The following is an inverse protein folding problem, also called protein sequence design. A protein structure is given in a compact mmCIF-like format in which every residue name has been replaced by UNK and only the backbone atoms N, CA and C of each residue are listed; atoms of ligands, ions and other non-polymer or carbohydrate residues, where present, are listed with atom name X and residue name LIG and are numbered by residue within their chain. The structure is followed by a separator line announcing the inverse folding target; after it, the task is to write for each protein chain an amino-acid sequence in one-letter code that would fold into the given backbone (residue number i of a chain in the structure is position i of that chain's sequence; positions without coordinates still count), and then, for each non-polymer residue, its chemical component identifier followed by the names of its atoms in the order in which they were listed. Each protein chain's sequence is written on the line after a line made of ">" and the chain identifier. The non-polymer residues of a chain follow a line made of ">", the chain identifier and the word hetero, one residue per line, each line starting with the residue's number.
data_IF_981550055006
#
_entry.id   IF_981550055006
#
_cell.length_a   1.000
_cell.length_b   1.000
_cell.length_c   1.000
_cell.angle_alpha   90.00
_cell.angle_beta   90.00
_cell.angle_gamma   90.00
#
_symmetry.space_group_name_H-M   'P 1'
#
loop_
_entity.id
_entity.type
_entity.pdbx_description
1 polymer ?
#
# COMPACT_ATOMS: atom_id res chain seq x y z
N UNK A 1 0.53 12.49 -6.51
CA UNK A 1 0.31 11.82 -5.00
C UNK A 1 -0.81 12.14 -4.36
N UNK A 2 -1.48 11.81 -3.52
CA UNK A 2 -2.35 12.04 -2.66
C UNK A 2 -2.92 10.76 -1.81
N UNK A 3 -3.49 11.29 -1.19
CA UNK A 3 -3.87 10.14 -0.01
C UNK A 3 -5.15 9.69 -0.18
N UNK A 4 -5.76 8.55 0.08
CA UNK A 4 -7.15 7.29 -0.11
C UNK A 4 -8.31 8.37 0.04
N UNK A 5 -8.27 9.26 1.32
CA UNK A 5 -9.33 9.78 1.25
C UNK A 5 -9.39 11.09 0.47
N UNK A 6 -8.36 11.64 0.26
CA UNK A 6 -8.72 12.82 -1.30
C UNK A 6 -8.72 12.10 -2.56
N UNK A 7 -8.65 10.59 -2.85
CA UNK A 7 -8.58 10.34 -4.19
C UNK A 7 -10.75 10.36 -4.62
N UNK A 8 -11.23 10.09 -3.25
CA UNK A 8 -12.72 9.81 -3.49
C UNK A 8 -13.50 10.90 -4.68
N UNK A 9 -13.78 10.17 -5.67
CA UNK A 9 -14.48 11.33 -6.79
C UNK A 9 -13.71 10.78 -7.97
N UNK A 10 -12.49 10.76 -7.84
CA UNK A 10 -11.35 10.76 -8.53
C UNK A 10 -11.50 9.76 -9.46
N UNK A 11 -10.47 9.03 -10.82
CA UNK A 11 -10.88 7.90 -11.65
C UNK A 11 -9.27 8.01 -11.91
N UNK A 12 -8.16 7.16 -11.99
CA UNK A 12 -6.69 7.02 -12.74
C UNK A 12 -6.99 5.66 -13.55
N UNK A 13 -6.51 5.84 -14.87
CA UNK A 13 -5.69 4.52 -15.58
C UNK A 13 -5.37 3.46 -14.65
N UNK A 14 -4.48 4.07 -13.76
CA UNK A 14 -3.41 3.05 -13.05
C UNK A 14 -3.08 3.94 -11.82
N UNK A 15 -3.28 2.85 -10.80
CA UNK A 15 -3.74 3.64 -9.15
C UNK A 15 -2.58 2.14 -8.23
N UNK A 16 -1.41 2.68 -7.97
CA UNK A 16 -0.38 2.18 -6.73
C UNK A 16 -0.99 3.00 -5.26
N UNK A 17 -1.56 2.25 -4.76
CA UNK A 17 -1.29 2.16 -3.26
C UNK A 17 -0.35 1.27 -2.70
N UNK A 18 0.46 2.36 -2.06
CA UNK A 18 1.50 1.91 -1.06
C UNK A 18 1.07 1.94 0.30
N UNK A 19 1.73 1.23 0.98
CA UNK A 19 1.67 1.04 2.48
C UNK A 19 1.04 0.35 3.31
N UNK A 20 -0.01 -0.72 1.89
CA UNK A 20 -0.85 -2.16 2.72
C UNK A 20 -0.15 -2.95 3.51
N UNK A 21 0.11 -2.28 4.88
CA UNK A 21 1.24 -2.99 5.81
C UNK A 21 -0.20 -3.12 6.61
N UNK A 22 0.28 -3.96 7.96
CA UNK A 22 -0.49 -4.06 9.11
C UNK A 22 -0.48 -3.23 10.27
N UNK A 23 -1.07 -1.93 11.08
CA UNK A 23 -0.95 -1.02 10.84
C UNK A 23 -1.07 0.53 10.58
N UNK A 24 -0.68 0.53 9.05
CA UNK A 24 -1.09 1.12 8.33
C UNK A 24 -1.97 1.56 7.70
N UNK A 25 -2.62 0.12 7.34
CA UNK A 25 -4.37 0.01 6.60
C UNK A 25 -4.23 -1.59 6.63
N UNK A 26 -5.44 -1.57 8.11
CA UNK A 26 -6.00 -0.59 8.66
C UNK A 26 -5.21 0.62 9.28
N UNK A 27 -5.14 1.77 9.49
CA UNK A 27 -4.72 2.47 10.76
C UNK A 27 -5.14 2.80 11.98
N UNK A 28 -3.65 1.97 12.78
CA UNK A 28 -3.64 1.04 14.02
C UNK A 28 -2.49 1.58 14.89
N UNK A 29 -1.46 1.85 14.12
CA UNK A 29 -0.24 2.41 15.14
C UNK A 29 -0.39 3.05 16.18
N UNK A 30 -1.42 4.60 16.23
CA UNK A 30 -1.17 5.84 16.57
C UNK A 30 -2.52 5.64 17.57
N UNK A 31 -3.46 5.06 17.50
CA UNK A 31 -4.67 5.85 17.78
C UNK A 31 -4.92 5.03 18.55
N UNK A 32 -5.27 5.45 20.00
CA UNK A 32 -5.74 4.70 21.18
C UNK A 32 -7.46 4.61 21.00
N UNK A 33 -8.19 5.56 20.11
CA UNK A 33 -9.34 5.19 19.88
C UNK A 33 -9.67 4.01 18.88
N UNK A 34 -9.99 2.88 19.17
CA UNK A 34 -10.31 2.20 17.96
C UNK A 34 -10.93 2.77 16.99
N UNK A 35 -9.72 2.71 15.88
CA UNK A 35 -9.91 2.96 14.70
C UNK A 35 -11.55 1.95 13.47
N UNK A 36 -12.42 2.48 13.60
CA UNK A 36 -13.45 1.33 12.72
C UNK A 36 -12.93 0.71 11.78
N UNK A 37 -12.40 -0.13 12.25
CA UNK A 37 -11.96 -1.18 11.29
C UNK A 37 -12.70 -1.36 9.56
N UNK A 38 -14.40 -1.37 9.68
CA UNK A 38 -15.01 -1.58 8.86
C UNK A 38 -15.18 0.07 7.99
N UNK A 39 -14.72 0.83 8.38
CA UNK A 39 -14.91 2.51 7.67
C UNK A 39 -13.05 2.44 6.85
N UNK A 40 -12.14 1.90 7.75
CA UNK A 40 -10.52 1.78 7.04
C UNK A 40 -10.64 0.71 5.52
N UNK A 41 -11.53 -0.23 5.99
CA UNK A 41 -11.58 -1.45 4.85
C UNK A 41 -12.60 -0.80 3.52
N UNK A 42 -13.31 0.27 4.09
CA UNK A 42 -14.24 0.97 3.25
C UNK A 42 -13.10 1.96 2.45
N UNK A 43 -12.13 2.35 3.11
CA UNK A 43 -11.44 3.26 2.62
C UNK A 43 -10.58 2.73 1.63
N UNK A 44 -10.30 1.69 2.10
CA UNK A 44 -9.18 0.83 1.09
C UNK A 44 -10.17 0.65 -0.18
N UNK A 45 -11.59 -0.13 0.11
CA UNK A 45 -12.35 -0.04 -0.75
C UNK A 45 -12.68 1.45 -2.00
N UNK A 46 -12.19 2.33 -1.52
CA UNK A 46 -12.91 3.22 -2.21
C UNK A 46 -11.97 3.47 -3.21
N UNK A 47 -10.56 3.57 -2.17
CA UNK A 47 -8.91 3.64 -3.12
C UNK A 47 -8.99 2.45 -4.43
N UNK A 48 -8.92 1.34 -4.37
CA UNK A 48 -9.35 0.22 -4.78
C UNK A 48 -9.81 0.64 -6.44
N UNK A 49 -10.99 0.76 -6.17
CA UNK A 49 -11.98 1.19 -7.18
C UNK A 49 -11.96 2.75 -8.12
N UNK A 50 -10.71 3.39 -7.78
CA UNK A 50 -10.16 4.43 -8.04
C UNK A 50 -9.70 4.07 -9.88
N UNK A 51 -9.17 2.75 -10.02
CA UNK A 51 -8.57 1.88 -10.86
C UNK A 51 -9.46 1.44 -12.03
N UNK A 52 -8.90 2.30 -13.09
CA UNK A 52 -9.82 1.83 -13.80
C UNK A 52 -9.34 0.65 -15.11
N UNK A 53 -7.72 0.88 -15.24
CA UNK A 53 -7.05 -0.24 -15.78
C UNK A 53 -6.25 -1.45 -14.93
N UNK A 54 -5.26 -0.69 -14.02
CA UNK A 54 -4.34 -2.02 -13.54
C UNK A 54 -4.55 -0.86 -11.76
N UNK A 55 -4.64 -2.17 -10.94
CA UNK A 55 -4.32 -1.82 -9.31
C UNK A 55 -3.23 -2.24 -8.66
N UNK A 56 -1.84 -1.61 -8.17
CA UNK A 56 -1.22 -1.90 -7.83
C UNK A 56 -1.28 -2.05 -6.10
N UNK A 57 -1.19 -3.23 -5.55
CA UNK A 57 -1.13 -2.93 -3.45
C UNK A 57 0.54 -3.31 -3.26
N UNK A 58 1.04 -2.50 -3.05
CA UNK A 58 2.25 -2.58 -2.34
C UNK A 58 2.28 -2.84 -1.10
N UNK A 59 3.15 -3.59 -0.16
CA UNK A 59 3.87 -3.27 1.41
C UNK A 59 5.40 -3.12 1.27
N UNK A 60 5.96 -2.46 1.95
CA UNK A 60 7.30 -2.65 2.54
C UNK A 60 7.32 -3.90 3.65
N UNK A 61 8.41 -4.16 3.87
CA UNK A 61 8.98 -5.60 4.56
C UNK A 61 9.56 -4.63 6.02
N UNK A 62 10.04 -3.23 5.39
CA UNK A 62 10.65 -2.21 6.59
C UNK A 62 10.47 -1.49 6.45
N UNK A 63 9.90 -0.46 7.13
CA UNK A 63 9.44 0.96 7.15
C UNK A 63 10.48 1.66 8.29
N UNK A 64 10.75 2.80 7.69
CA UNK A 64 11.14 3.89 8.54
C UNK A 64 10.00 4.92 9.12
N UNK A 65 9.47 5.10 10.29
CA UNK A 65 8.19 5.97 10.57
C UNK A 65 8.55 6.63 11.84
N UNK A 66 8.49 7.86 12.11
CA UNK A 66 8.91 8.42 13.30
C UNK A 66 10.32 8.14 13.65
N UNK A 67 11.18 7.98 13.25
CA UNK A 67 12.68 8.10 13.43
C UNK A 67 12.80 6.50 14.16
N UNK A 68 11.73 5.33 13.81
CA UNK A 68 11.90 4.16 14.45
C UNK A 68 11.87 2.90 13.09
N UNK A 69 12.76 2.31 12.97
CA UNK A 69 12.78 1.39 11.94
C UNK A 69 11.68 -0.01 12.76
N UNK A 70 10.76 0.14 11.50
CA UNK A 70 9.40 -1.25 11.99
C UNK A 70 9.82 -2.08 10.72
N UNK A 71 10.02 -3.33 11.28
CA UNK A 71 9.09 -4.41 10.34
C UNK A 71 7.64 -4.39 10.39
N UNK A 72 7.35 -4.54 9.21
CA UNK A 72 6.09 -4.48 8.52
C UNK A 72 5.62 -5.86 8.12
N UNK A 73 4.37 -6.30 8.57
CA UNK A 73 3.57 -7.18 7.63
C UNK A 73 2.63 -7.19 6.98
N UNK A 74 2.29 -7.60 5.66
CA UNK A 74 1.34 -7.04 4.55
C UNK A 74 0.11 -6.95 5.58
N UNK A 75 -0.56 -6.07 4.99
CA UNK A 75 -1.91 -5.76 5.93
C UNK A 75 -3.12 -6.85 5.33
N UNK A 76 -3.82 -7.07 7.15
CA UNK A 76 -5.00 -7.88 7.12
C UNK A 76 -6.06 -8.04 5.93
N UNK A 77 -6.15 -6.65 5.44
CA UNK A 77 -7.39 -6.49 4.59
C UNK A 77 -6.98 -7.58 3.05
N UNK A 78 -5.29 -7.69 2.74
CA UNK A 78 -5.04 -7.92 1.62
C UNK A 78 -5.49 -9.71 1.54
N UNK A 79 -5.20 -10.69 2.60
CA UNK A 79 -5.43 -11.62 3.06
C UNK A 79 -6.94 -11.69 2.10
N UNK A 80 -8.04 -10.61 2.86
CA UNK A 80 -9.42 -11.24 1.79
C UNK A 80 -9.52 -11.69 0.35
N UNK A 81 -8.22 -10.53 0.05
CA UNK A 81 -8.54 -10.71 -1.66
C UNK A 81 -8.17 -11.91 -2.86
N UNK A 82 -7.74 -12.68 -1.59
CA UNK A 82 -6.93 -14.22 -1.93
C UNK A 82 -6.69 -14.33 -3.72
N UNK A 83 -8.19 -14.75 -3.83
CA UNK A 83 -8.00 -15.13 -5.54
C UNK A 83 -8.27 -14.52 -6.66
N UNK A 84 -8.25 -12.97 -6.17
CA UNK A 84 -8.41 -11.73 -7.25
C UNK A 84 -7.13 -11.31 -8.12
N UNK A 85 -6.30 -11.42 -7.05
CA UNK A 85 -4.99 -10.23 -6.95
C UNK A 85 -3.86 -11.31 -7.94
N UNK A 86 -3.24 -11.32 -8.04
CA UNK A 86 -1.77 -11.90 -8.97
C UNK A 86 -0.59 -11.40 -7.92
N UNK A 87 -0.19 -12.37 -6.75
CA UNK A 87 0.55 -11.69 -6.16
C UNK A 87 1.77 -11.54 -6.88
N UNK A 88 2.60 -10.63 -7.27
CA UNK A 88 3.34 -10.17 -8.27
C UNK A 88 4.21 -10.15 -7.07
N UNK A 89 5.67 -11.18 -7.64
CA UNK A 89 6.87 -11.46 -6.72
C UNK A 89 7.43 -10.09 -6.69
N UNK A 90 8.36 -9.92 -5.29
CA UNK A 90 9.20 -8.69 -5.43
C UNK A 90 10.33 -8.24 -5.85
N UNK A 91 10.11 -7.64 -7.03
CA UNK A 91 11.44 -7.51 -8.33
C UNK A 91 12.65 -7.18 -7.11
N UNK A 92 13.17 -8.29 -7.09
CA UNK A 92 14.90 -8.86 -6.95
C UNK A 92 15.71 -7.73 -7.49
N UNK A 93 16.13 -6.43 -6.78
CA UNK A 93 17.12 -5.96 -7.36
C UNK A 93 18.24 -6.73 -8.02
N UNK A 94 18.18 -7.26 -9.03
CA UNK A 94 19.45 -7.62 -10.09
C UNK A 94 20.32 -6.19 -9.51
N UNK A 95 21.40 -6.89 -9.23
CA UNK A 95 22.30 -6.66 -8.83
C UNK A 95 23.32 -5.85 -10.30
N UNK A 96 22.77 -4.89 -10.68
CA UNK A 96 23.09 -4.39 -11.46
C UNK A 96 24.65 -3.59 -11.16
N UNK A 97 25.85 -4.46 -11.32
CA UNK A 97 26.90 -4.21 -11.39
C UNK A 97 27.43 -3.09 -11.82
N UNK A 98 27.71 -1.63 -10.69
CA UNK A 98 28.05 -0.32 -11.17
C UNK A 98 27.25 0.82 -12.10
N UNK A 99 25.78 -0.22 -12.56
CA UNK A 99 24.98 0.75 -13.68
C UNK A 99 23.99 1.45 -12.75
N UNK A 100 24.89 2.95 -11.40
CA UNK A 100 24.01 3.66 -11.62
C UNK A 100 23.52 3.99 -12.35
N UNK A 101 21.68 4.48 -11.95
CA UNK A 101 21.10 5.13 -13.61
C UNK A 101 21.01 6.65 -12.92
N UNK A 102 22.26 7.32 -14.06
CA UNK A 102 22.59 8.53 -13.83
C UNK A 102 21.07 9.20 -14.45
N UNK A 103 20.45 9.63 -13.15
CA UNK A 103 19.63 10.58 -13.49
C UNK A 103 20.47 12.16 -13.45
N UNK A 104 20.46 12.24 -14.72
CA UNK A 104 21.97 13.29 -15.38
C UNK A 104 23.20 13.14 -15.10
#
# INVERSE_FOLDING_TARGET
>A
VMTLHASKGLEFDHVFIAGCEDGLIPYTLFDSQVSDIEEEKRLLYVGMTRARRSLYLLFARQRHLFHMQMKMEPSRFLANLGATVQRLSACEKEDKGGRQLRLF
#
